data_IF_655401552885
#
_entry.id   IF_655401552885
#
_cell.length_a   1.000
_cell.length_b   1.000
_cell.length_c   1.000
_cell.angle_alpha   90.00
_cell.angle_beta   90.00
_cell.angle_gamma   90.00
#
_symmetry.space_group_name_H-M   'P 1'
#
loop_
_entity.id
_entity.type
_entity.pdbx_description
1 polymer ?
#
# COMPACT_ATOMS: atom_id res chain seq x y z
N UNK A 1 3.79 17.81 28.68
CA UNK A 1 2.11 17.61 28.57
C UNK A 1 2.35 16.34 27.51
N UNK A 2 1.57 14.98 27.96
CA UNK A 2 2.51 14.01 26.70
C UNK A 2 2.06 13.69 25.45
N UNK A 3 2.81 13.10 24.77
CA UNK A 3 2.38 13.61 23.41
C UNK A 3 1.18 12.70 22.70
N UNK A 4 0.32 13.88 22.46
CA UNK A 4 -1.11 13.27 21.64
C UNK A 4 -0.85 11.96 20.76
N UNK A 5 -1.79 10.55 20.80
CA UNK A 5 -1.21 9.87 20.25
C UNK A 5 -2.25 10.34 18.51
N UNK A 6 -3.25 11.51 18.43
CA UNK A 6 -3.66 11.88 17.15
C UNK A 6 -2.57 12.81 16.37
N UNK A 7 -2.73 12.68 14.98
CA UNK A 7 -1.99 13.52 13.91
C UNK A 7 -2.12 14.84 14.59
N UNK A 8 -0.71 15.66 14.24
CA UNK A 8 -0.74 17.15 13.87
C UNK A 8 -1.28 17.63 12.99
N UNK A 9 -1.99 18.47 13.46
CA UNK A 9 -2.81 19.61 12.66
C UNK A 9 -1.61 20.65 11.44
N UNK A 10 -0.28 20.68 11.39
CA UNK A 10 0.21 20.90 10.40
C UNK A 10 1.64 20.12 9.94
N UNK A 11 1.29 19.15 9.78
CA UNK A 11 2.14 18.18 9.71
C UNK A 11 2.97 18.33 7.96
N UNK A 12 4.23 18.21 8.31
CA UNK A 12 5.21 18.90 7.34
C UNK A 12 4.51 18.23 5.42
N UNK A 13 4.55 18.78 4.42
CA UNK A 13 4.31 18.41 3.26
C UNK A 13 5.14 17.47 2.70
N UNK A 14 4.88 16.09 2.11
CA UNK A 14 5.66 15.14 1.66
C UNK A 14 5.94 15.20 -0.19
N UNK A 15 7.17 14.77 -0.38
CA UNK A 15 7.16 15.52 -1.69
C UNK A 15 5.90 14.61 -2.79
N UNK A 16 5.20 13.50 -2.19
CA UNK A 16 4.69 12.71 -2.88
C UNK A 16 3.43 13.49 -2.84
N UNK A 17 2.84 14.36 -2.01
CA UNK A 17 1.74 15.12 -1.76
C UNK A 17 1.67 16.56 -2.09
N UNK A 18 3.01 17.18 -3.30
CA UNK A 18 2.88 18.11 -3.66
C UNK A 18 1.79 18.61 -4.88
N UNK A 19 1.10 17.64 -5.21
CA UNK A 19 -0.04 17.83 -6.06
C UNK A 19 -1.23 16.88 -5.42
N UNK A 20 -2.31 17.29 -4.70
CA UNK A 20 -3.26 16.70 -3.84
C UNK A 20 -4.08 16.19 -4.86
N UNK A 21 -4.68 14.83 -5.46
CA UNK A 21 -5.52 14.42 -5.94
C UNK A 21 -6.75 14.69 -5.37
N UNK A 22 -8.20 15.08 -6.38
CA UNK A 22 -9.26 15.48 -6.04
C UNK A 22 -10.17 14.31 -4.56
N UNK A 23 -9.58 12.98 -4.81
CA UNK A 23 -9.29 11.54 -3.92
C UNK A 23 -9.05 11.97 -2.34
N UNK A 24 -7.87 12.69 -2.47
CA UNK A 24 -7.84 13.10 -0.66
C UNK A 24 -7.98 13.12 0.05
N UNK A 25 -9.23 14.53 0.20
CA UNK A 25 -10.08 15.23 0.69
C UNK A 25 -11.95 14.26 0.53
N UNK A 26 -11.71 13.14 -0.40
CA UNK A 26 -12.71 12.91 -0.51
C UNK A 26 -13.92 12.29 0.16
N UNK A 27 -15.01 13.14 0.38
CA UNK A 27 -16.13 13.34 1.60
C UNK A 27 -17.22 12.02 0.71
N UNK A 28 -17.62 10.69 0.86
CA UNK A 28 -18.79 9.93 0.29
C UNK A 28 -20.10 10.71 0.75
N UNK A 29 -20.29 10.84 1.93
CA UNK A 29 -21.81 11.10 2.90
C UNK A 29 -21.24 12.39 4.31
N UNK A 30 -22.07 13.07 3.99
CA UNK A 30 -22.39 14.28 4.97
C UNK A 30 -22.05 13.64 6.27
N UNK A 31 -22.94 12.68 6.57
CA UNK A 31 -22.93 12.17 7.58
C UNK A 31 -22.33 10.48 8.08
N UNK A 32 -22.26 9.98 9.03
CA UNK A 32 -21.85 8.55 9.05
C UNK A 32 -22.82 7.59 9.15
N UNK A 33 -22.30 6.34 8.38
CA UNK A 33 -24.02 5.45 8.95
C UNK A 33 -24.15 4.88 9.98
N UNK A 34 -24.80 4.25 10.65
CA UNK A 34 -25.32 4.27 11.96
C UNK A 34 -24.54 2.78 11.87
N UNK A 35 -24.70 2.28 10.90
CA UNK A 35 -24.18 0.52 10.84
C UNK A 35 -23.22 0.29 9.15
N UNK A 36 -22.34 -0.37 9.80
CA UNK A 36 -21.67 -1.22 8.89
C UNK A 36 -21.18 -2.33 8.98
N UNK A 37 -21.16 -3.19 7.90
CA UNK A 37 -20.34 -4.56 8.52
C UNK A 37 -18.75 -4.66 8.72
N UNK A 38 -18.02 -3.33 7.82
CA UNK A 38 -16.48 -3.37 8.00
C UNK A 38 -16.15 -1.94 7.99
N UNK A 39 -15.90 -1.54 9.28
CA UNK A 39 -14.97 -0.17 9.14
C UNK A 39 -13.38 -0.30 9.69
N UNK A 40 -12.73 0.39 8.48
CA UNK A 40 -11.59 0.46 7.89
C UNK A 40 -11.16 1.66 8.49
N UNK A 41 -9.76 1.62 9.60
CA UNK A 41 -9.19 3.01 9.99
C UNK A 41 -8.14 3.31 9.50
N UNK A 42 -7.99 4.10 8.75
CA UNK A 42 -6.81 5.13 7.76
C UNK A 42 -7.37 4.20 6.19
N UNK A 43 -6.82 5.67 5.36
CA UNK A 43 -6.91 5.44 3.89
C UNK A 43 -5.57 5.67 3.34
N UNK A 44 -4.70 4.72 3.57
CA UNK A 44 -3.06 4.12 3.43
C UNK A 44 -3.27 3.24 2.59
N UNK A 45 -2.36 2.85 2.16
CA UNK A 45 -2.20 1.69 1.10
C UNK A 45 -2.68 0.04 1.69
N UNK A 46 -2.71 0.38 3.29
CA UNK A 46 -3.31 -1.09 3.51
C UNK A 46 -4.42 -1.15 3.98
N UNK A 47 -5.32 -0.21 4.10
CA UNK A 47 -6.00 -0.21 4.41
C UNK A 47 -7.47 0.07 3.17
N UNK A 48 -6.67 0.65 2.09
CA UNK A 48 -7.30 0.44 0.41
C UNK A 48 -7.18 -0.94 0.28
N UNK A 49 -5.74 -1.74 0.33
CA UNK A 49 -5.48 -3.00 -1.14
C UNK A 49 -6.66 -4.07 0.57
N UNK A 50 -6.66 -3.32 1.64
CA UNK A 50 -7.75 -4.47 2.10
C UNK A 50 -9.16 -4.48 1.34
N UNK A 51 -9.60 -3.64 1.31
CA UNK A 51 -10.72 -2.88 0.57
C UNK A 51 -11.34 -3.66 -0.43
N UNK A 52 -9.84 -3.36 -1.43
CA UNK A 52 -9.63 -3.75 -2.73
C UNK A 52 -9.94 -4.82 -3.11
N UNK A 53 -8.84 -5.84 -2.20
CA UNK A 53 -9.40 -7.34 -2.09
C UNK A 53 -10.46 -8.08 -1.60
N UNK A 54 -11.21 -7.16 -0.85
CA UNK A 54 -12.45 -8.29 -0.20
C UNK A 54 -13.59 -7.93 -1.46
N UNK A 55 -13.64 -6.36 -2.40
CA UNK A 55 -14.56 -6.55 -3.18
C UNK A 55 -13.81 -7.28 -4.88
N UNK A 56 -13.21 -7.30 -4.88
CA UNK A 56 -12.11 -8.34 -6.16
C UNK A 56 -13.14 -9.85 -5.42
N UNK A 57 -12.71 -10.04 -4.86
CA UNK A 57 -13.13 -11.68 -4.06
C UNK A 57 -14.87 -11.83 -4.07
N UNK A 58 -15.78 -10.71 -3.23
CA UNK A 58 -16.74 -10.67 -3.94
C UNK A 58 -17.18 -10.95 -5.15
N UNK A 59 -16.66 -10.31 -5.89
CA UNK A 59 -17.41 -9.98 -7.48
C UNK A 59 -16.47 -11.40 -7.98
N UNK A 60 -15.56 -11.94 -7.67
CA UNK A 60 -15.05 -13.12 -8.04
C UNK A 60 -15.77 -14.48 -7.73
N UNK A 61 -16.11 -14.60 -6.54
CA UNK A 61 -17.24 -15.63 -6.20
C UNK A 61 -18.84 -15.25 -6.45
N UNK A 62 -19.23 -13.81 -6.89
CA UNK A 62 -20.53 -13.67 -7.26
C UNK A 62 -21.86 -13.36 -6.30
N UNK A 63 -20.87 -12.62 -5.36
CA UNK A 63 -21.58 -12.79 -4.18
C UNK A 63 -21.75 -11.20 -3.61
N UNK A 64 -22.44 -10.35 -3.17
CA UNK A 64 -22.85 -9.15 -2.72
C UNK A 64 -21.58 -8.81 -2.07
N UNK A 65 -21.14 -7.27 -2.37
CA UNK A 65 -20.31 -6.63 -1.25
C UNK A 65 -20.64 -6.29 -0.03
N UNK A 66 -19.95 -6.50 1.29
CA UNK A 66 -20.32 -6.05 2.00
C UNK A 66 -20.55 -4.51 2.41
N UNK A 67 -21.52 -3.50 3.59
CA UNK A 67 -21.16 -2.02 3.50
C UNK A 67 -19.99 -2.06 4.27
N UNK A 68 -19.00 -1.72 3.33
CA UNK A 68 -17.40 -1.19 4.10
C UNK A 68 -17.77 0.87 4.08
N UNK A 69 -17.10 0.87 5.15
CA UNK A 69 -16.59 2.63 5.11
C UNK A 69 -15.20 2.68 5.73
N UNK A 70 -14.43 3.42 5.12
CA UNK A 70 -12.97 3.65 5.48
C UNK A 70 -12.95 5.53 6.19
N UNK A 71 -12.36 5.29 7.07
CA UNK A 71 -12.56 6.55 8.17
C UNK A 71 -10.72 6.93 8.08
N UNK A 72 -10.46 7.82 7.97
CA UNK A 72 -9.79 9.07 7.52
C UNK A 72 -9.44 10.16 8.39
N UNK A 73 -8.43 10.50 9.78
CA UNK A 73 -8.11 11.24 10.18
C UNK A 73 -7.44 12.02 9.59
N UNK A 74 -6.66 12.60 8.28
CA UNK A 74 -6.12 13.79 7.79
C UNK A 74 -6.84 13.36 6.29
N UNK A 75 -5.70 13.14 5.41
CA UNK A 75 -6.51 13.30 3.56
C UNK A 75 -6.12 11.49 3.67
N UNK A 76 -6.40 11.31 2.53
CA UNK A 76 -6.19 9.75 1.78
C UNK A 76 -4.71 9.67 1.25
N UNK A 77 -3.83 8.46 1.60
CA UNK A 77 -2.38 8.47 1.41
C UNK A 77 -1.54 9.51 2.07
N UNK A 78 -2.10 10.70 3.40
CA UNK A 78 -1.21 11.33 3.90
C UNK A 78 0.16 10.72 4.71
N UNK A 79 -0.72 9.45 5.29
CA UNK A 79 0.25 8.53 6.22
C UNK A 79 1.70 8.12 5.75
N UNK A 80 1.75 6.83 6.20
CA UNK A 80 3.54 6.41 5.89
C UNK A 80 3.42 6.14 3.75
N UNK A 81 2.30 6.01 3.40
CA UNK A 81 2.28 5.71 2.07
C UNK A 81 2.71 7.20 1.52
N UNK A 82 1.94 8.17 1.78
CA UNK A 82 2.41 9.31 1.33
C UNK A 82 4.04 9.50 1.73
N UNK A 83 4.41 9.31 2.50
CA UNK A 83 6.02 9.52 2.93
C UNK A 83 6.92 8.70 2.77
N UNK A 84 7.01 7.66 1.82
CA UNK A 84 7.78 6.77 1.58
C UNK A 84 9.17 6.97 0.81
N UNK A 85 9.86 6.20 0.67
CA UNK A 85 11.18 6.40 -0.38
C UNK A 85 11.06 6.39 -1.87
N UNK A 86 9.70 6.02 -1.88
CA UNK A 86 9.24 5.36 -3.28
C UNK A 86 10.05 3.63 -4.20
N UNK A 87 10.54 3.37 -3.31
CA UNK A 87 10.36 1.83 -3.55
C UNK A 87 9.76 0.69 -3.40
N UNK A 88 9.61 -0.08 -4.30
CA UNK A 88 8.78 -1.29 -4.98
C UNK A 88 9.78 -2.13 -5.18
N UNK A 89 10.47 -2.72 -4.04
CA UNK A 89 11.68 -3.87 -4.33
C UNK A 89 11.75 -4.66 -3.31
N UNK A 90 11.69 -6.25 -3.56
CA UNK A 90 11.96 -7.39 -2.62
C UNK A 90 13.39 -6.91 -2.37
N UNK A 91 13.32 -7.34 -0.58
CA UNK A 91 14.39 -7.85 0.08
C UNK A 91 15.28 -9.75 -0.20
N UNK A 92 16.27 -9.87 -1.20
CA UNK A 92 16.20 -11.30 -1.24
C UNK A 92 17.24 -11.88 -0.22
N UNK A 93 17.57 -10.40 0.32
CA UNK A 93 19.06 -11.13 1.59
C UNK A 93 18.55 -11.29 2.62
N UNK A 94 18.34 -9.82 3.19
CA UNK A 94 18.61 -9.48 4.91
C UNK A 94 17.47 -10.10 5.54
N UNK A 95 16.36 -9.93 4.67
CA UNK A 95 14.94 -10.46 5.55
C UNK A 95 14.64 -11.65 5.52
N UNK A 96 15.49 -12.60 4.67
CA UNK A 96 15.32 -13.66 4.81
C UNK A 96 16.59 -14.74 5.00
N UNK A 97 17.56 -13.94 5.54
CA UNK A 97 18.72 -14.50 6.39
C UNK A 97 18.27 -14.24 7.76
N UNK A 98 17.52 -13.55 8.21
CA UNK A 98 17.28 -13.45 9.35
C UNK A 98 16.24 -14.20 9.78
N UNK A 99 15.19 -14.97 8.76
CA UNK A 99 14.05 -15.64 9.05
C UNK A 99 14.83 -17.32 8.96
N UNK A 100 15.82 -17.34 8.49
CA UNK A 100 16.81 -18.41 7.93
C UNK A 100 16.81 -19.11 9.72
N UNK A 101 17.26 -17.89 9.98
CA UNK A 101 18.51 -17.85 11.13
C UNK A 101 17.35 -18.75 12.73
N UNK A 102 16.19 -18.26 12.58
CA UNK A 102 15.20 -17.91 13.27
C UNK A 102 14.07 -19.38 13.29
N UNK A 103 14.03 -19.34 12.27
CA UNK A 103 12.79 -19.73 11.58
C UNK A 103 12.78 -21.34 10.93
N UNK A 104 14.10 -21.36 10.18
CA UNK A 104 14.51 -22.33 9.00
C UNK A 104 14.62 -22.07 7.72
N UNK A 105 14.91 -22.63 6.76
CA UNK A 105 14.97 -22.45 5.65
C UNK A 105 13.67 -22.33 4.52
N UNK A 106 12.34 -22.78 4.86
CA UNK A 106 11.29 -23.02 4.34
C UNK A 106 10.54 -21.62 4.69
N UNK A 107 10.61 -21.09 5.92
CA UNK A 107 9.65 -20.15 6.20
C UNK A 107 10.52 -18.75 5.51
N UNK A 108 11.92 -18.84 5.37
CA UNK A 108 12.85 -18.08 4.61
C UNK A 108 12.53 -17.82 2.99
N UNK A 109 12.03 -18.84 2.72
CA UNK A 109 12.07 -19.37 1.68
C UNK A 109 10.31 -18.39 0.85
N UNK A 110 9.49 -19.04 1.88
CA UNK A 110 8.60 -18.48 1.94
C UNK A 110 7.81 -17.35 1.88
N UNK A 111 9.24 -16.32 2.84
CA UNK A 111 8.77 -14.80 2.56
C UNK A 111 9.66 -14.01 1.40
N UNK A 112 10.60 -14.53 1.27
CA UNK A 112 11.61 -14.21 -0.06
C UNK A 112 10.33 -14.61 -1.42
N UNK A 113 9.58 -15.35 -1.61
CA UNK A 113 8.62 -15.54 -2.59
C UNK A 113 7.92 -14.43 -2.55
N UNK A 114 7.31 -14.51 -1.01
CA UNK A 114 5.91 -13.49 -0.90
C UNK A 114 6.25 -12.07 -1.12
N UNK A 115 7.45 -11.70 -0.77
CA UNK A 115 8.36 -10.19 -1.78
C UNK A 115 7.80 -9.98 -2.77
N UNK A 116 8.83 -10.68 -3.88
CA UNK A 116 9.20 -11.23 -4.81
C UNK A 116 7.40 -11.24 -5.77
N UNK A 117 6.72 -11.88 -5.52
CA UNK A 117 5.21 -11.88 -5.67
C UNK A 117 4.35 -10.42 -5.54
N UNK A 118 4.98 -9.21 -4.56
CA UNK A 118 4.37 -8.01 -4.67
C UNK A 118 4.48 -7.39 -5.99
N UNK A 119 5.71 -7.42 -6.30
CA UNK A 119 6.03 -6.87 -7.51
C UNK A 119 5.22 -6.79 -8.63
N UNK A 120 5.21 -8.41 -9.04
CA UNK A 120 4.12 -8.79 -10.02
C UNK A 120 2.45 -8.42 -9.68
N UNK A 121 2.35 -8.59 -8.50
CA UNK A 121 0.90 -8.12 -8.38
C UNK A 121 0.57 -6.46 -8.23
N UNK A 122 1.86 -5.79 -7.53
CA UNK A 122 1.68 -4.52 -7.79
C UNK A 122 1.18 -3.84 -9.30
N UNK A 123 1.65 -4.24 -10.14
CA UNK A 123 1.99 -4.47 -11.74
C UNK A 123 0.95 -4.33 -12.32
N UNK A 124 0.50 -5.66 -11.89
CA UNK A 124 -0.80 -6.24 -12.49
C UNK A 124 -2.35 -4.86 -11.91
N UNK A 125 -2.01 -5.03 -10.57
CA UNK A 125 -2.89 -4.00 -9.98
C UNK A 125 -3.23 -2.45 -11.42
N UNK A 126 -1.56 -2.24 -11.20
CA UNK A 126 -1.46 -0.78 -11.86
C UNK A 126 -2.80 -0.53 -13.75
N UNK A 127 -1.87 -2.11 -14.18
CA UNK A 127 -2.64 -2.40 -15.29
C UNK A 127 -4.06 -2.25 -15.22
N UNK A 128 -4.63 -2.68 -14.31
CA UNK A 128 -5.72 -3.16 -14.38
C UNK A 128 -7.05 -1.85 -14.15
N UNK A 129 -6.66 -1.37 -13.12
CA UNK A 129 -7.37 0.15 -12.69
C UNK A 129 -6.75 1.34 -13.47
N UNK A 130 -6.22 1.07 -14.37
CA UNK A 130 -5.70 2.42 -15.43
C UNK A 130 -5.61 3.60 -14.37
N UNK A 131 -3.97 4.15 -14.27
CA UNK A 131 -3.70 5.34 -13.84
C UNK A 131 -1.95 5.02 -12.99
N UNK A 132 -1.49 6.22 -13.82
CA UNK A 132 0.35 6.36 -13.71
C UNK A 132 1.15 5.71 -14.47
N UNK A 133 1.67 6.36 -15.79
CA UNK A 133 2.50 5.75 -16.66
C UNK A 133 3.74 5.17 -15.68
N UNK A 134 4.44 4.03 -15.88
CA UNK A 134 4.91 3.24 -14.92
C UNK A 134 6.61 3.99 -15.32
N UNK A 135 6.97 5.28 -15.85
CA UNK A 135 8.57 5.35 -16.67
C UNK A 135 9.08 5.77 -15.26
N UNK A 136 8.70 5.86 -14.24
CA UNK A 136 9.80 6.21 -13.07
C UNK A 136 10.03 5.71 -11.97
N UNK A 137 9.25 4.18 -12.37
CA UNK A 137 9.85 3.14 -11.42
C UNK A 137 11.24 2.05 -12.21
N UNK A 138 11.28 2.58 -13.28
CA UNK A 138 12.05 1.78 -14.28
C UNK A 138 13.32 2.03 -14.09
N UNK A 139 14.00 3.32 -14.03
CA UNK A 139 15.11 4.08 -14.27
C UNK A 139 16.11 3.99 -13.47
N UNK A 140 15.96 2.98 -12.46
CA UNK A 140 17.05 3.12 -11.38
C UNK A 140 17.36 1.43 -10.71
N UNK A 141 16.96 0.26 -11.65
CA UNK A 141 17.78 -0.93 -11.45
C UNK A 141 18.60 -1.72 -12.35
N UNK A 142 18.68 -0.69 -13.45
CA UNK A 142 20.11 -1.59 -14.32
C UNK A 142 20.83 -0.06 -14.68
N UNK A 143 21.78 -0.30 -13.94
CA UNK A 143 23.13 -0.94 -14.00
C UNK A 143 24.09 -1.33 -12.48
N UNK A 144 23.79 -2.18 -12.41
CA UNK A 144 24.69 -3.11 -11.49
C UNK A 144 25.26 -4.60 -11.69
N UNK A 145 25.09 -4.85 -12.63
CA UNK A 145 25.84 -6.06 -13.28
C UNK A 145 27.21 -5.56 -14.14
N UNK A 146 28.46 -5.33 -14.00
CA UNK A 146 29.18 -5.35 -14.43
C UNK A 146 30.16 -6.37 -15.69
N UNK A 147 30.82 -6.49 -16.35
CA UNK A 147 31.33 -7.41 -17.18
C UNK A 147 30.48 -8.64 -17.92
N UNK A 148 30.60 -8.69 -19.16
CA UNK A 148 32.45 -8.85 -20.31
C UNK A 148 31.90 -8.54 -21.82
N UNK A 149 32.66 -7.97 -22.58
CA UNK A 149 32.84 -7.75 -23.70
C UNK A 149 31.84 -6.63 -24.29
#
# INVERSE_FOLDING_TARGET
MSPSPLPVDNATTSFWRSEPHPLDNHRSTPELPAQVDIAIIGAGYAGVATVYHILEQCKARGVPAPKIVIFEARQACSGATGRNGGHLKPDPYNRPANLLATYGIEAAAEAAEFEAKNLAAVKKTIEQEGSVSINQVNQNLTPLLGLVD
#
